data_IF_494723643063
#
_entry.id   IF_494723643063
#
_cell.length_a   1.000
_cell.length_b   1.000
_cell.length_c   1.000
_cell.angle_alpha   90.00
_cell.angle_beta   90.00
_cell.angle_gamma   90.00
#
_symmetry.space_group_name_H-M   'P 1'
#
loop_
_entity.id
_entity.type
_entity.pdbx_description
1 polymer ?
#
# COMPACT_ATOMS: atom_id res chain seq x y z
N UNK A 1 -10.24 -31.36 13.24
CA UNK A 1 -9.67 -31.70 12.15
C UNK A 1 -10.25 -30.36 10.69
N UNK A 2 -11.66 -30.35 10.48
CA UNK A 2 -11.96 -29.79 9.60
C UNK A 2 -11.47 -28.38 9.37
N UNK A 3 -11.66 -27.66 10.87
CA UNK A 3 -10.79 -26.09 11.06
C UNK A 3 -9.90 -25.89 11.04
N UNK A 4 -8.63 -26.72 11.16
CA UNK A 4 -7.33 -27.00 10.87
C UNK A 4 -7.01 -26.79 9.28
N UNK A 5 -7.54 -27.95 8.78
CA UNK A 5 -7.80 -27.48 7.22
C UNK A 5 -8.24 -26.71 6.57
N UNK A 6 -9.22 -25.94 6.99
CA UNK A 6 -10.01 -24.76 6.14
C UNK A 6 -8.38 -23.75 6.50
N UNK A 7 -8.26 -23.55 7.57
CA UNK A 7 -6.88 -22.58 7.62
C UNK A 7 -5.75 -22.75 7.11
N UNK A 8 -5.30 -23.82 7.22
CA UNK A 8 -4.01 -24.20 6.34
C UNK A 8 -4.51 -24.09 4.79
N UNK A 9 -5.70 -24.29 4.39
CA UNK A 9 -6.24 -23.99 2.84
C UNK A 9 -6.07 -22.61 2.72
N UNK A 10 -6.72 -21.67 3.01
CA UNK A 10 -7.01 -20.12 3.21
C UNK A 10 -5.73 -19.75 3.18
N UNK A 11 -4.45 -19.83 4.14
CA UNK A 11 -3.25 -19.42 3.97
C UNK A 11 -2.41 -19.87 2.75
N UNK A 12 -2.39 -21.30 2.17
CA UNK A 12 -2.08 -21.39 1.10
C UNK A 12 -2.68 -20.75 -0.27
N UNK A 13 -3.77 -20.25 -0.23
CA UNK A 13 -4.25 -19.59 -0.99
C UNK A 13 -4.16 -18.30 -1.26
N UNK A 14 -3.68 -17.84 0.22
CA UNK A 14 -3.21 -16.32 0.21
C UNK A 14 -1.28 -16.43 -0.15
N UNK A 15 -0.93 -17.39 0.21
CA UNK A 15 0.62 -17.49 -0.28
C UNK A 15 0.93 -17.46 -1.65
N UNK A 16 0.11 -18.14 -2.52
CA UNK A 16 0.08 -18.38 -3.78
C UNK A 16 -0.09 -17.14 -4.64
N UNK A 17 -1.59 -16.30 -3.74
CA UNK A 17 -2.17 -15.00 -4.86
C UNK A 17 -0.64 -14.31 -4.42
N UNK A 18 -0.10 -14.31 -3.59
CA UNK A 18 0.86 -12.94 -3.29
C UNK A 18 2.21 -13.28 -4.08
N UNK A 19 2.53 -14.57 -4.45
CA UNK A 19 3.79 -15.10 -5.10
C UNK A 19 3.15 -14.27 -7.05
N UNK A 20 1.73 -15.36 -7.13
CA UNK A 20 1.49 -14.79 -8.67
C UNK A 20 1.35 -13.22 -8.51
N UNK A 21 0.64 -12.19 -7.99
CA UNK A 21 0.59 -11.33 -7.58
C UNK A 21 2.06 -10.06 -7.58
N UNK A 22 2.66 -10.99 -7.05
CA UNK A 22 4.43 -9.94 -7.03
C UNK A 22 4.81 -10.35 -8.72
N UNK A 23 4.70 -11.50 -9.27
CA UNK A 23 5.39 -11.96 -10.20
C UNK A 23 4.86 -11.51 -11.89
N UNK A 24 3.33 -12.02 -11.99
CA UNK A 24 2.57 -11.10 -12.79
C UNK A 24 1.89 -10.09 -12.84
N UNK A 25 1.27 -9.92 -11.67
CA UNK A 25 0.72 -8.18 -11.40
C UNK A 25 -0.72 -9.01 -11.08
N UNK A 26 -1.59 -8.27 -10.51
CA UNK A 26 -3.10 -8.45 -10.18
C UNK A 26 -3.75 -8.98 -11.84
N UNK A 27 -3.57 -7.80 -12.64
CA UNK A 27 -4.59 -8.11 -13.57
C UNK A 27 -4.48 -9.30 -14.12
N UNK A 28 -3.10 -9.63 -14.47
CA UNK A 28 -2.79 -11.15 -15.44
C UNK A 28 -3.10 -12.28 -14.66
N UNK A 29 -3.45 -11.96 -12.57
CA UNK A 29 -3.68 -13.49 -12.13
C UNK A 29 -4.98 -13.53 -12.74
N UNK A 30 -5.63 -14.83 -12.18
CA UNK A 30 -6.36 -16.04 -12.04
C UNK A 30 -6.77 -16.87 -11.33
N UNK A 31 -7.76 -16.92 -10.45
CA UNK A 31 -8.62 -17.30 -9.31
C UNK A 31 -8.45 -18.93 -9.57
N UNK A 32 -8.93 -19.16 -11.47
CA UNK A 32 -8.94 -20.30 -11.70
C UNK A 32 -7.60 -20.74 -11.97
N UNK A 33 -6.88 -20.06 -12.32
CA UNK A 33 -5.07 -21.39 -12.44
C UNK A 33 -4.47 -21.06 -10.67
N UNK A 34 -5.21 -19.80 -10.24
CA UNK A 34 -4.72 -20.55 -8.55
C UNK A 34 -5.13 -21.90 -8.07
N UNK A 35 -6.22 -22.11 -8.35
CA UNK A 35 -7.33 -23.18 -7.57
C UNK A 35 -6.89 -24.18 -8.27
N UNK A 36 -6.29 -24.50 -9.63
CA UNK A 36 -5.38 -25.73 -10.23
C UNK A 36 -4.17 -25.94 -10.10
N UNK A 37 -3.57 -25.01 -9.59
CA UNK A 37 -2.48 -24.91 -9.05
C UNK A 37 -2.14 -25.07 -7.34
N UNK A 38 -3.06 -25.26 -6.74
CA UNK A 38 -3.52 -25.70 -5.32
C UNK A 38 -3.86 -26.84 -5.31
N UNK A 39 -4.10 -27.81 -6.96
CA UNK A 39 -5.53 -28.80 -6.63
C UNK A 39 -6.37 -28.99 -6.11
N UNK A 40 -7.15 -27.24 -5.72
CA UNK A 40 -8.77 -27.51 -5.60
C UNK A 40 -9.51 -27.09 -6.70
N UNK A 41 -10.95 -27.21 -5.90
CA UNK A 41 -11.89 -27.06 -6.58
C UNK A 41 -11.79 -25.37 -6.75
N UNK A 42 -12.67 -24.31 -7.56
CA UNK A 42 -12.62 -23.28 -7.80
C UNK A 42 -13.63 -22.57 -6.83
N UNK A 43 -14.92 -23.62 -6.79
CA UNK A 43 -15.41 -23.60 -5.35
C UNK A 43 -15.11 -23.10 -3.95
N UNK A 44 -14.35 -24.10 -3.98
CA UNK A 44 -13.52 -24.44 -2.64
C UNK A 44 -12.28 -22.81 -2.55
N UNK A 45 -11.84 -22.52 -3.24
CA UNK A 45 -11.13 -21.23 -3.38
C UNK A 45 -12.36 -20.09 -3.33
N UNK A 46 -13.39 -20.01 -3.80
CA UNK A 46 -14.20 -18.70 -3.61
C UNK A 46 -15.40 -18.81 -2.69
N UNK A 47 -14.96 -20.32 -1.58
CA UNK A 47 -15.53 -20.40 -0.22
C UNK A 47 -14.40 -19.36 0.81
N UNK A 48 -13.68 -19.44 -0.01
CA UNK A 48 -11.96 -18.83 1.31
C UNK A 48 -12.56 -17.65 0.68
N UNK A 49 -12.40 -16.99 -0.78
CA UNK A 49 -12.15 -15.55 -0.92
C UNK A 49 -13.43 -15.42 -2.26
N UNK A 50 -14.64 -15.08 -2.28
CA UNK A 50 -15.90 -15.38 -2.82
C UNK A 50 -15.22 -14.34 -4.09
N UNK A 51 -14.30 -13.22 -4.17
CA UNK A 51 -14.08 -12.59 -5.55
C UNK A 51 -12.22 -12.51 -5.20
N UNK A 52 -11.65 -12.42 -6.49
CA UNK A 52 -10.34 -11.79 -6.41
C UNK A 52 -9.97 -10.44 -5.68
N UNK A 53 -10.88 -10.08 -5.67
CA UNK A 53 -10.95 -8.25 -4.89
C UNK A 53 -11.00 -8.63 -3.73
N UNK A 54 -11.60 -9.32 -2.54
CA UNK A 54 -11.55 -10.21 -1.05
C UNK A 54 -10.21 -10.70 -1.18
N UNK A 55 -9.08 -11.21 -1.95
CA UNK A 55 -8.23 -11.69 -2.21
C UNK A 55 -6.84 -10.34 -2.04
N UNK A 56 -7.09 -9.65 -2.82
CA UNK A 56 -6.53 -8.42 -2.93
C UNK A 56 -6.56 -7.90 -1.76
N UNK A 57 -7.83 -7.65 -1.17
CA UNK A 57 -7.94 -6.60 0.16
C UNK A 57 -7.69 -7.70 1.26
N UNK A 58 -7.18 -8.62 1.40
CA UNK A 58 -6.37 -9.45 2.27
C UNK A 58 -5.22 -9.68 2.28
N UNK A 59 -4.52 -9.02 1.21
CA UNK A 59 -2.94 -8.99 0.63
C UNK A 59 -2.61 -7.92 1.13
N UNK A 60 -3.62 -6.72 0.76
CA UNK A 60 -3.37 -5.19 0.85
C UNK A 60 -3.08 -5.00 2.63
N UNK A 61 -4.38 -5.34 3.46
CA UNK A 61 -4.16 -5.39 4.79
C UNK A 61 -2.59 -6.07 5.71
N UNK A 62 -1.94 -7.04 4.67
CA UNK A 62 -0.64 -7.91 5.26
C UNK A 62 0.71 -6.83 4.44
N UNK A 63 0.19 -6.36 3.55
CA UNK A 63 1.25 -5.65 2.78
C UNK A 63 1.67 -4.08 3.76
N UNK A 64 0.38 -3.56 3.60
CA UNK A 64 0.33 -2.45 5.07
C UNK A 64 1.58 -2.72 6.09
N UNK A 65 0.93 -4.12 6.81
CA UNK A 65 1.94 -4.07 7.86
C UNK A 65 3.34 -4.58 7.72
N UNK A 66 3.47 -5.16 6.43
CA UNK A 66 4.95 -5.29 6.20
C UNK A 66 5.49 -4.07 5.76
N UNK A 67 4.85 -2.83 5.27
CA UNK A 67 5.40 -1.38 4.83
C UNK A 67 6.08 -0.99 6.75
N UNK A 68 5.18 -1.01 7.19
CA UNK A 68 5.11 -0.31 8.63
C UNK A 68 7.02 -0.93 9.63
N UNK A 69 6.83 -2.47 9.14
CA UNK A 69 8.11 -2.85 9.33
C UNK A 69 8.75 -3.13 8.85
N UNK A 70 9.15 -2.43 7.96
CA UNK A 70 10.44 -2.15 6.76
C UNK A 70 10.69 -0.26 7.45
N UNK A 71 9.77 0.56 7.60
CA UNK A 71 9.75 1.43 7.68
C UNK A 71 10.89 1.58 9.18
N UNK A 72 9.84 0.74 10.06
CA UNK A 72 10.59 1.03 11.53
C UNK A 72 12.01 0.44 11.61
N UNK A 73 12.77 -0.62 10.80
CA UNK A 73 13.59 -0.86 10.85
C UNK A 73 14.54 0.61 10.10
N UNK A 74 13.96 1.27 9.09
CA UNK A 74 14.82 2.46 8.59
C UNK A 74 14.72 3.70 9.24
N UNK A 75 13.77 4.28 10.13
CA UNK A 75 13.77 5.19 10.69
C UNK A 75 13.79 5.37 11.88
N UNK A 76 14.53 6.02 12.54
CA UNK A 76 14.35 6.67 14.13
C UNK A 76 13.07 7.01 14.53
N UNK A 77 12.28 8.13 14.08
CA UNK A 77 10.86 8.73 14.43
C UNK A 77 10.17 7.67 14.75
N UNK A 78 10.37 6.67 14.52
CA UNK A 78 9.08 5.23 14.41
C UNK A 78 7.94 5.08 12.98
N UNK A 79 7.30 4.34 12.78
CA UNK A 79 6.75 4.01 11.81
C UNK A 79 5.21 4.73 11.54
N UNK A 80 4.85 5.18 12.66
CA UNK A 80 3.76 5.82 13.05
C UNK A 80 4.00 7.69 12.77
N UNK A 81 5.22 7.93 12.54
CA UNK A 81 5.57 9.53 12.04
C UNK A 81 5.08 10.27 10.98
N UNK A 82 5.02 11.39 10.48
CA UNK A 82 4.97 12.12 9.60
C UNK A 82 5.95 11.40 8.62
N UNK A 83 7.35 11.30 8.88
CA UNK A 83 8.40 11.20 8.26
C UNK A 83 7.93 9.64 7.48
N UNK A 84 7.48 8.62 8.37
CA UNK A 84 7.38 7.50 8.20
C UNK A 84 6.06 7.55 7.04
N UNK A 85 5.11 8.31 6.95
CA UNK A 85 4.12 8.23 6.25
C UNK A 85 4.80 8.64 4.78
N UNK A 86 5.24 9.90 4.92
CA UNK A 86 5.92 10.46 3.28
C UNK A 86 7.09 9.71 2.92
N UNK A 87 7.64 8.85 3.77
CA UNK A 87 8.78 7.77 2.88
C UNK A 87 7.71 6.61 2.64
N UNK A 88 6.79 6.09 3.32
CA UNK A 88 6.34 5.25 2.39
C UNK A 88 5.51 5.59 1.09
N UNK A 89 5.00 6.56 0.99
CA UNK A 89 4.46 6.74 -0.16
C UNK A 89 5.61 7.34 -1.17
N UNK A 90 6.46 8.20 -0.98
CA UNK A 90 7.26 8.11 -2.07
C UNK A 90 8.18 6.88 -2.43
N UNK A 91 8.16 5.80 -1.60
CA UNK A 91 8.93 4.49 -1.93
C UNK A 91 8.03 3.70 -3.08
N UNK A 92 6.61 4.01 -2.67
CA UNK A 92 5.81 3.37 -3.49
C UNK A 92 5.62 4.24 -4.70
N UNK A 93 5.85 5.56 -4.99
CA UNK A 93 6.04 6.28 -6.11
C UNK A 93 7.18 5.51 -6.92
N UNK A 94 8.35 5.48 -6.20
CA UNK A 94 9.45 4.22 -6.78
C UNK A 94 9.32 3.67 -7.26
N UNK A 95 9.37 2.35 -6.51
CA UNK A 95 8.39 1.19 -6.90
C UNK A 95 7.62 0.93 -8.49
N UNK A 96 6.70 2.09 -8.31
CA UNK A 96 5.92 1.89 -9.38
C UNK A 96 6.38 2.82 -10.77
N UNK A 97 7.33 3.56 -10.44
CA UNK A 97 8.10 4.16 -11.84
C UNK A 97 9.22 3.13 -12.33
N UNK A 98 9.65 1.88 -11.85
CA UNK A 98 10.77 1.34 -12.13
C UNK A 98 10.03 -0.41 -12.20
N UNK A 99 8.73 -0.57 -11.92
CA UNK A 99 8.35 -1.72 -11.85
C UNK A 99 6.91 -2.17 -12.37
N UNK A 100 6.46 -2.35 -13.48
CA UNK A 100 5.12 -2.13 -14.05
C UNK A 100 3.99 -3.22 -13.42
N UNK A 101 4.94 -4.39 -12.43
CA UNK A 101 3.99 -5.50 -12.11
C UNK A 101 3.56 -4.91 -10.67
N UNK A 102 4.57 -4.42 -10.17
CA UNK A 102 4.30 -3.54 -8.45
C UNK A 102 3.38 -2.40 -9.13
N UNK A 103 3.63 -1.67 -10.16
CA UNK A 103 2.71 -0.49 -10.07
C UNK A 103 1.05 -1.29 -10.21
N UNK A 104 0.66 -2.64 -11.27
CA UNK A 104 -0.46 -2.87 -11.38
C UNK A 104 -0.80 -3.36 -10.17
N UNK A 105 -0.05 -3.95 -9.41
CA UNK A 105 -0.56 -4.15 -7.88
C UNK A 105 -1.19 -3.03 -7.13
N UNK A 106 -0.13 -2.24 -6.82
CA UNK A 106 -0.62 -0.94 -6.14
C UNK A 106 -2.00 -0.56 -6.49
N UNK A 107 -1.68 -0.42 -7.85
CA UNK A 107 -2.94 0.82 -8.61
C UNK A 107 -4.66 -0.08 -8.68
N UNK A 108 -4.55 -1.59 -8.44
CA UNK A 108 -5.33 -1.95 -8.43
C UNK A 108 -5.88 -1.94 -6.99
N UNK A 109 -5.23 -1.64 -6.39
CA UNK A 109 -5.91 -1.55 -4.43
C UNK A 109 -7.00 -0.16 -4.63
N UNK A 110 -6.57 0.82 -5.70
CA UNK A 110 -7.40 1.96 -6.13
C UNK A 110 -8.41 1.71 -7.14
N UNK A 111 -8.44 0.84 -7.83
CA UNK A 111 -9.37 0.46 -8.99
C UNK A 111 -10.52 0.00 -8.57
N UNK A 112 -10.20 -0.76 -6.63
CA UNK A 112 -11.55 -1.87 -6.88
C UNK A 112 -12.03 -1.44 -5.58
N UNK A 113 -13.56 -1.89 -5.18
CA UNK A 113 -14.09 -1.14 -4.03
C UNK A 113 -14.08 -1.90 -2.70
N UNK A 114 -13.46 -3.24 -2.82
CA UNK A 114 -13.27 -3.49 -1.84
C UNK A 114 -12.06 -3.18 -1.18
N UNK A 115 -11.17 -3.80 -1.47
CA UNK A 115 -9.72 -2.94 -0.82
C UNK A 115 -9.47 -1.60 -0.37
N UNK A 116 -10.12 -1.30 -2.06
CA UNK A 116 -9.99 0.68 -1.53
C UNK A 116 -11.15 1.14 -0.30
N UNK A 117 -12.16 0.32 0.20
CA UNK A 117 -13.33 1.26 1.36
C UNK A 117 -12.06 -0.16 2.76
N UNK A 118 -11.18 -1.05 2.12
CA UNK A 118 -10.49 -1.08 3.67
C UNK A 118 -9.10 -0.32 3.89
N UNK A 119 -8.62 0.02 2.99
CA UNK A 119 -7.44 0.77 2.73
C UNK A 119 -7.60 2.36 3.47
N UNK A 120 -8.47 3.01 2.78
CA UNK A 120 -9.56 4.31 3.80
C UNK A 120 -9.76 4.31 4.61
N UNK A 121 -10.45 3.21 5.55
CA UNK A 121 -10.71 3.29 6.78
C UNK A 121 -9.50 3.11 7.40
N UNK A 122 -8.01 2.21 7.08
CA UNK A 122 -6.88 2.10 7.83
C UNK A 122 -6.18 3.70 7.96
N UNK A 123 -6.43 3.88 6.84
CA UNK A 123 -5.35 5.33 6.48
C UNK A 123 -5.88 6.66 7.15
N UNK A 124 -7.48 6.72 6.98
CA UNK A 124 -7.95 7.45 7.93
C UNK A 124 -8.04 7.64 9.79
N UNK A 125 -7.64 6.40 9.93
CA UNK A 125 -7.35 6.18 11.45
C UNK A 125 -5.90 6.64 11.38
N UNK A 126 -4.70 6.24 10.47
CA UNK A 126 -3.02 6.75 10.56
C UNK A 126 -3.03 8.15 10.20
N UNK A 127 -3.98 8.98 9.58
CA UNK A 127 -4.06 9.97 8.97
C UNK A 127 -4.38 11.13 10.03
N UNK A 128 -4.99 10.60 11.22
CA UNK A 128 -5.74 10.90 12.36
C UNK A 128 -4.51 10.85 13.21
N UNK A 129 -3.69 10.07 13.55
CA UNK A 129 -2.80 10.41 14.66
C UNK A 129 -1.69 10.62 13.97
N UNK A 130 -1.05 10.79 12.87
CA UNK A 130 -0.41 12.16 12.66
C UNK A 130 -0.19 13.17 12.33
N UNK A 131 -1.62 13.68 11.80
CA UNK A 131 -1.81 14.70 11.44
C UNK A 131 -3.02 15.60 12.58
N UNK A 132 -3.49 14.74 13.51
CA UNK A 132 -4.36 15.51 14.64
C UNK A 132 -3.47 16.88 15.80
N UNK A 133 -2.06 16.90 15.55
CA UNK A 133 -1.36 18.00 15.93
C UNK A 133 -1.73 19.27 14.76
N UNK A 134 -1.90 19.17 13.31
CA UNK A 134 -2.22 19.68 12.68
C UNK A 134 -3.10 20.59 11.98
N UNK A 135 -4.17 19.69 12.88
CA UNK A 135 -5.77 19.81 12.86
C UNK A 135 -6.32 19.24 13.72
N UNK A 136 -6.28 20.13 15.07
CA UNK A 136 -6.65 20.49 16.43
C UNK A 136 -8.11 20.36 16.18
N UNK A 137 -8.93 21.12 15.02
CA UNK A 137 -10.37 21.39 15.36
C UNK A 137 -10.95 20.16 14.35
N UNK A 138 -10.79 19.19 13.98
CA UNK A 138 -11.02 18.52 13.16
C UNK A 138 -11.60 17.05 13.66
N UNK A 139 -12.48 16.47 12.99
CA UNK A 139 -13.94 15.89 13.71
C UNK A 139 -13.59 14.42 12.48
N UNK A 140 -13.82 13.32 12.96
CA UNK A 140 -13.68 12.44 12.11
C UNK A 140 -14.72 12.27 11.02
N UNK A 141 -15.23 12.87 10.73
CA UNK A 141 -15.95 13.23 9.49
C UNK A 141 -14.85 14.03 8.34
N UNK A 142 -13.88 14.92 8.96
CA UNK A 142 -12.84 15.99 8.36
C UNK A 142 -11.68 14.74 7.68
N UNK A 143 -11.39 14.15 8.73
CA UNK A 143 -10.24 13.28 8.49
C UNK A 143 -10.73 12.13 7.59
N UNK A 144 -12.10 11.77 7.09
CA UNK A 144 -12.37 10.93 6.68
C UNK A 144 -12.14 11.35 5.11
N UNK A 145 -12.93 12.55 4.65
CA UNK A 145 -13.58 13.39 3.66
C UNK A 145 -12.08 14.19 2.97
N UNK A 146 -10.72 14.47 3.64
CA UNK A 146 -9.81 14.48 3.42
C UNK A 146 -8.83 13.05 2.58
N UNK A 147 -8.85 11.85 4.04
CA UNK A 147 -8.39 10.87 3.38
C UNK A 147 -9.06 10.43 2.02
N UNK A 148 -9.79 10.52 2.18
CA UNK A 148 -11.01 10.07 0.28
C UNK A 148 -9.98 10.90 -0.71
N UNK A 149 -9.87 12.61 -0.50
CA UNK A 149 -9.34 13.47 -1.44
C UNK A 149 -7.72 13.33 -1.74
N UNK A 150 -7.08 12.35 -0.45
CA UNK A 150 -5.80 12.28 -0.51
C UNK A 150 -5.90 10.72 -1.15
N UNK A 151 -6.33 9.47 -1.06
CA UNK A 151 -6.47 8.85 -1.37
C UNK A 151 -6.09 8.67 -3.44
N UNK A 152 -7.24 9.82 -3.79
CA UNK A 152 -6.79 9.95 -5.40
C UNK A 152 -5.70 10.54 -6.06
N UNK A 153 -5.19 11.81 -4.81
CA UNK A 153 -3.57 12.19 -4.87
C UNK A 153 -2.33 10.92 -5.25
N UNK A 154 -2.55 10.47 -4.33
CA UNK A 154 -1.93 8.98 -4.23
C UNK A 154 -1.76 8.01 -5.13
N UNK A 155 -2.88 7.61 -5.41
CA UNK A 155 -3.29 6.82 -6.96
C UNK A 155 -3.01 7.71 -8.28
N UNK A 156 -3.13 9.03 -8.42
CA UNK A 156 -2.50 9.55 -9.55
C UNK A 156 -0.92 9.80 -9.65
N UNK A 157 -0.13 9.74 -8.43
CA UNK A 157 0.82 9.77 -8.38
C UNK A 157 1.96 8.60 -8.24
N UNK A 158 1.54 7.24 -8.75
CA UNK A 158 1.20 6.51 -9.00
C UNK A 158 1.33 5.97 -10.82
N UNK A 159 0.66 6.82 -11.10
CA UNK A 159 0.34 6.97 -12.60
C UNK A 159 1.67 7.32 -13.24
N UNK A 160 2.01 6.90 -14.45
CA UNK A 160 3.37 7.81 -15.23
C UNK A 160 2.58 8.33 -16.54
N UNK A 161 1.06 8.23 -17.08
CA UNK A 161 0.93 8.59 -18.07
C UNK A 161 0.95 9.98 -18.25
N UNK A 162 1.47 11.13 -17.48
CA UNK A 162 1.50 12.18 -17.92
C UNK A 162 2.64 13.06 -17.82
N UNK A 163 3.58 12.49 -17.21
CA UNK A 163 4.87 12.45 -16.50
C UNK A 163 6.59 12.42 -17.29
N UNK A 164 6.14 11.51 -18.52
CA UNK A 164 7.48 11.25 -18.94
C UNK A 164 8.88 11.88 -19.62
N UNK A 165 8.21 13.16 -19.14
CA UNK A 165 9.35 14.40 -18.77
C UNK A 165 9.71 15.26 -17.65
N UNK A 166 8.91 14.76 -17.01
CA UNK A 166 9.10 15.46 -15.66
C UNK A 166 9.75 14.08 -14.24
N UNK A 167 10.97 14.44 -13.86
CA UNK A 167 11.98 13.63 -13.30
C UNK A 167 10.75 13.28 -12.09
N UNK A 168 11.40 11.89 -11.37
CA UNK A 168 10.38 11.44 -10.22
C UNK A 168 10.50 12.34 -8.89
N UNK A 169 11.86 12.59 -8.50
CA UNK A 169 12.40 13.46 -7.19
C UNK A 169 11.23 15.36 -7.39
N UNK A 170 10.86 15.87 -8.64
CA UNK A 170 9.96 16.72 -8.97
C UNK A 170 8.68 16.48 -8.55
N UNK A 171 8.52 15.24 -9.06
CA UNK A 171 6.69 14.93 -8.44
C UNK A 171 6.34 14.14 -6.93
N UNK A 172 7.54 13.53 -6.69
CA UNK A 172 7.59 13.60 -5.19
C UNK A 172 7.05 14.86 -4.43
N UNK A 173 8.52 15.52 -4.74
CA UNK A 173 8.08 16.93 -3.87
C UNK A 173 6.73 17.72 -4.01
N UNK A 174 6.60 17.41 -4.89
CA UNK A 174 5.08 18.08 -5.64
C UNK A 174 4.05 17.50 -4.48
N UNK A 175 3.75 16.02 -4.59
CA UNK A 175 2.95 15.28 -4.38
C UNK A 175 3.14 15.56 -2.88
N UNK A 176 4.07 15.21 -2.24
CA UNK A 176 4.44 15.37 -0.97
C UNK A 176 3.75 16.93 -0.21
N UNK A 177 4.35 17.64 -0.90
CA UNK A 177 3.54 19.34 -0.33
C UNK A 177 1.95 19.04 -0.65
N UNK A 178 1.71 18.54 -1.42
CA UNK A 178 -0.32 18.92 -1.46
C UNK A 178 -0.61 17.80 -0.33
N UNK A 179 -0.44 16.28 -0.58
CA UNK A 179 -0.46 16.02 0.67
C UNK A 179 -0.42 16.77 2.09
N UNK A 180 0.24 16.69 2.51
CA UNK A 180 0.69 18.08 3.88
C UNK A 180 -0.16 18.76 3.81
N UNK A 181 -0.38 19.68 3.18
CA UNK A 181 -0.71 21.12 2.95
C UNK A 181 -2.64 20.54 2.95
N UNK A 182 -3.14 19.57 2.50
CA UNK A 182 -3.94 19.05 2.84
C UNK A 182 -4.33 18.90 4.40
N UNK A 183 -3.71 18.19 5.00
CA UNK A 183 -3.94 18.26 6.61
C UNK A 183 -3.44 19.75 7.23
N UNK A 184 -2.90 20.68 6.91
CA UNK A 184 -2.92 22.16 6.96
C UNK A 184 -1.43 21.99 7.71
N UNK A 185 -0.42 21.08 7.64
CA UNK A 185 0.83 20.76 7.81
C UNK A 185 1.74 22.31 7.79
N UNK A 186 2.12 23.14 8.41
CA UNK A 186 2.98 24.51 8.29
C UNK A 186 3.98 24.06 7.14
N UNK A 187 4.57 25.68 6.62
CA UNK A 187 4.98 25.20 4.78
C UNK A 187 6.78 24.66 5.37
N UNK A 188 7.30 25.25 6.70
CA UNK A 188 8.74 24.91 7.21
C UNK A 188 8.77 24.26 7.61
N UNK A 189 7.53 23.28 7.82
CA UNK A 189 7.46 21.71 8.07
C UNK A 189 7.71 21.16 6.96
N UNK A 190 6.87 21.09 6.31
CA UNK A 190 6.98 20.52 4.86
C UNK A 190 7.86 20.66 4.35
N UNK A 191 8.66 21.27 3.99
CA UNK A 191 9.91 21.93 3.74
C UNK A 191 10.72 21.23 4.14
N UNK A 192 11.01 20.71 5.50
CA UNK A 192 12.14 20.24 6.14
C UNK A 192 11.63 18.57 5.99
N UNK A 193 10.53 18.24 5.97
CA UNK A 193 10.04 16.77 6.31
C UNK A 193 10.26 16.10 4.25
N UNK A 194 10.40 17.10 3.71
CA UNK A 194 10.36 17.20 2.27
C UNK A 194 12.33 16.85 1.71
N UNK A 195 13.22 17.21 2.64
CA UNK A 195 14.60 17.56 2.55
C UNK A 195 14.54 15.86 3.02
N UNK A 196 14.39 16.00 4.37
CA UNK A 196 14.53 14.34 4.92
C UNK A 196 14.23 13.31 3.86
N UNK A 197 13.09 13.01 3.68
CA UNK A 197 12.92 12.32 2.36
C UNK A 197 13.35 12.08 1.77
N UNK A 198 14.30 12.89 0.95
CA UNK A 198 14.88 12.76 -0.60
C UNK A 198 16.23 12.79 -0.23
N UNK A 199 16.80 12.83 1.40
CA UNK A 199 18.30 12.00 1.59
C UNK A 199 18.12 10.50 1.91
N UNK A 200 17.06 9.83 2.37
CA UNK A 200 17.07 8.69 2.40
C UNK A 200 16.65 8.09 1.22
N UNK A 201 17.43 6.75 1.04
CA UNK A 201 17.36 5.93 -0.34
C UNK A 201 16.01 5.00 -0.04
N UNK A 202 15.23 5.86 -0.42
CA UNK A 202 13.72 5.32 -0.57
C UNK A 202 13.55 4.53 -1.73
N UNK A 203 14.78 4.33 -2.91
CA UNK A 203 14.29 3.43 -3.84
C UNK A 203 14.43 2.10 -3.24
N UNK A 204 15.71 1.78 -2.68
CA UNK A 204 15.95 0.76 -1.35
C UNK A 204 14.96 0.40 -0.97
N UNK A 205 14.39 1.33 -0.17
CA UNK A 205 13.18 1.06 0.91
C UNK A 205 11.79 0.16 0.00
N UNK A 206 12.02 1.14 -1.19
CA UNK A 206 10.18 0.11 -2.21
C UNK A 206 11.00 -0.78 -2.90
N UNK A 207 12.35 -1.06 -2.94
CA UNK A 207 12.57 -2.61 -3.54
C UNK A 207 12.13 -3.42 -2.61
N UNK A 208 12.51 -3.39 -1.29
CA UNK A 208 12.46 -3.69 0.17
C UNK A 208 10.63 -4.39 0.29
N UNK A 209 9.94 -3.60 -0.04
CA UNK A 209 8.76 -3.45 0.30
C UNK A 209 8.25 -4.67 -0.98
N UNK A 210 8.55 -4.57 -2.04
CA UNK A 210 8.22 -6.35 -2.76
C UNK A 210 8.77 -7.11 -2.76
N UNK A 211 10.41 -7.28 -2.85
CA UNK A 211 11.63 -8.23 -2.23
C UNK A 211 11.31 -9.31 -1.09
N UNK A 212 10.74 -8.47 -0.18
CA UNK A 212 10.80 -8.65 1.14
C UNK A 212 8.98 -9.46 1.16
N UNK A 213 8.06 -8.78 0.51
CA UNK A 213 6.48 -9.33 1.41
C UNK A 213 6.28 -10.88 0.67
N UNK A 214 6.91 -11.91 -0.38
CA UNK A 214 6.53 -12.90 -0.39
C UNK A 214 7.10 -13.76 0.89
N UNK A 215 8.26 -13.38 1.49
CA UNK A 215 9.05 -14.17 2.25
C UNK A 215 7.99 -13.93 3.42
N UNK A 216 7.90 -12.65 4.15
CA UNK A 216 6.89 -12.41 5.14
C UNK A 216 5.91 -13.16 4.87
N UNK A 217 4.86 -12.73 3.87
CA UNK A 217 3.58 -13.94 3.87
C UNK A 217 3.45 -15.64 4.23
N UNK A 218 4.89 -15.85 4.00
CA UNK A 218 5.44 -17.39 4.13
C UNK A 218 5.48 -17.10 5.51
N UNK A 219 5.85 -16.24 6.37
CA UNK A 219 6.12 -16.62 7.69
C UNK A 219 4.66 -16.54 8.57
N UNK A 220 3.54 -15.84 8.21
CA UNK A 220 2.09 -15.43 8.64
C UNK A 220 1.49 -17.21 8.34
N UNK A 221 1.56 -17.63 9.84
CA UNK A 221 0.86 -18.97 10.13
C UNK A 221 -1.20 -18.85 10.48
#
# INVERSE_FOLDING_TARGET
MAQRERFQTKNEIIKLASQMFLTQGYTESSTKKMAEKLNISVGNLAYHFPTKEHLLAELTEKLCDYHLLVLEAEIDEGSTSLLAYLLELTSMMAVCEENEVAKDLYTSVYKHSIPLTLMRKADTQKAKQIFAEYCPDWTEEDFTLTENAVSGIEYASLMKENAQEIPLDKRIVKTLNVVMKAYNVPEDIRKQKIKKVLKIDYRKIGSQFIKGFSKYVETIN
#
